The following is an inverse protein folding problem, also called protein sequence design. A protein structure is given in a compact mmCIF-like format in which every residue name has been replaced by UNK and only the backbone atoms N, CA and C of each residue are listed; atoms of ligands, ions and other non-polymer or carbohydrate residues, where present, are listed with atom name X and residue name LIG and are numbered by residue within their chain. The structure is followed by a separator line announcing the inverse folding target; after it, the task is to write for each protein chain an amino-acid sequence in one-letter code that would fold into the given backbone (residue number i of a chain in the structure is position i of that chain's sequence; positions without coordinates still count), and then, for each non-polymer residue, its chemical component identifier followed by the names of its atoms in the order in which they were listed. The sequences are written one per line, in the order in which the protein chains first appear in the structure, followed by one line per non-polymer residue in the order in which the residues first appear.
data_IF_354826232513
#
_entry.id   IF_354826232513
#
_cell.length_a   1.000
_cell.length_b   1.000
_cell.length_c   1.000
_cell.angle_alpha   90.00
_cell.angle_beta   90.00
_cell.angle_gamma   90.00
#
_symmetry.space_group_name_H-M   'P 1'
#
loop_
_entity.id
_entity.type
_entity.pdbx_description
1 polymer ?
#
# COMPACT_ATOMS: atom_id res chain seq x y z
N UNK A 1 8.83 0.06 -14.74
CA UNK A 1 8.97 1.36 -14.99
C UNK A 1 7.86 2.33 -14.21
N UNK A 2 8.04 3.39 -13.67
CA UNK A 2 7.01 4.11 -13.09
C UNK A 2 6.01 4.61 -14.49
N UNK A 3 4.58 4.89 -13.92
CA UNK A 3 3.79 5.25 -14.90
C UNK A 3 3.11 6.42 -13.78
N UNK A 4 2.55 7.48 -14.90
CA UNK A 4 2.24 8.76 -14.41
C UNK A 4 0.76 8.18 -13.64
N UNK A 5 0.68 9.21 -12.68
CA UNK A 5 -0.91 8.87 -11.47
C UNK A 5 -1.94 9.08 -12.48
N UNK A 6 -3.08 8.48 -12.26
CA UNK A 6 -3.86 9.15 -13.10
C UNK A 6 -5.91 8.62 -12.20
N UNK A 7 -6.82 9.35 -12.93
CA UNK A 7 -8.08 9.70 -11.77
C UNK A 7 -8.87 8.67 -13.27
N UNK A 8 -9.76 8.12 -12.87
CA UNK A 8 -11.13 7.52 -13.74
C UNK A 8 -11.77 8.76 -14.07
N UNK A 9 -12.15 8.41 -15.63
CA UNK A 9 -13.19 9.74 -15.83
C UNK A 9 -14.75 9.43 -15.54
N UNK A 10 -14.61 8.45 -15.07
CA UNK A 10 -16.41 8.18 -14.73
C UNK A 10 -16.37 7.67 -13.13
N UNK A 11 -17.40 7.51 -12.60
CA UNK A 11 -17.47 7.34 -11.19
C UNK A 11 -17.80 5.24 -11.05
N UNK A 12 -17.85 4.87 -10.33
CA UNK A 12 -18.17 3.16 -10.36
C UNK A 12 -18.80 3.11 -9.34
N UNK A 13 -19.56 2.19 -9.24
CA UNK A 13 -20.50 1.60 -7.71
C UNK A 13 -19.71 0.57 -6.87
N UNK A 14 -19.59 1.28 -5.51
CA UNK A 14 -19.23 0.31 -4.63
C UNK A 14 -20.22 0.21 -3.51
N UNK A 15 -20.94 -0.93 -3.07
CA UNK A 15 -21.97 -0.77 -2.22
C UNK A 15 -21.59 -0.41 -0.78
N UNK A 16 -20.32 -0.42 -0.57
CA UNK A 16 -19.89 -0.39 0.70
C UNK A 16 -18.89 0.99 1.10
N UNK A 17 -19.57 2.11 -0.22
CA UNK A 17 -18.80 2.99 -0.06
C UNK A 17 -19.54 4.22 1.18
N UNK A 18 -18.38 4.93 1.83
CA UNK A 18 -18.92 5.37 3.23
C UNK A 18 -18.16 6.63 3.26
N UNK A 19 -18.75 7.94 3.43
CA UNK A 19 -17.91 9.06 3.63
C UNK A 19 -16.79 8.97 4.35
N UNK A 20 -15.57 9.33 4.32
CA UNK A 20 -14.27 9.08 5.22
C UNK A 20 -14.82 10.40 6.60
N UNK A 21 -14.61 9.36 7.64
CA UNK A 21 -14.56 10.36 8.78
C UNK A 21 -13.74 11.32 9.05
N UNK A 22 -13.52 12.39 8.75
CA UNK A 22 -12.74 13.62 9.05
C UNK A 22 -12.25 12.82 10.30
N UNK A 23 -10.94 13.01 10.84
CA UNK A 23 -10.17 12.85 11.87
C UNK A 23 -8.44 11.67 11.50
N UNK A 24 -7.82 12.03 12.50
CA UNK A 24 -6.33 11.67 13.28
C UNK A 24 -6.09 10.51 12.70
N UNK A 25 -6.87 9.83 11.93
CA UNK A 25 -6.39 8.68 11.68
C UNK A 25 -5.33 7.90 10.45
N UNK A 26 -4.65 7.25 10.84
CA UNK A 26 -3.07 6.86 10.32
C UNK A 26 -3.25 5.46 9.33
N UNK A 27 -3.05 5.54 8.44
CA UNK A 27 -2.65 3.97 7.87
C UNK A 27 -2.12 2.76 8.68
N UNK A 28 -2.38 2.11 8.50
CA UNK A 28 -1.92 0.38 8.70
C UNK A 28 -1.20 -0.77 7.77
N UNK A 29 -0.58 -1.54 7.89
CA UNK A 29 -0.47 -2.50 7.17
C UNK A 29 -1.48 -3.39 7.31
N UNK A 30 -2.47 -3.84 6.02
CA UNK A 30 -3.49 -5.04 6.36
C UNK A 30 -2.68 -6.12 5.98
N UNK A 31 -1.98 -6.32 4.69
CA UNK A 31 -1.38 -7.85 4.33
C UNK A 31 -0.04 -7.01 4.56
N UNK A 32 0.89 -7.99 5.59
CA UNK A 32 2.09 -7.84 5.95
C UNK A 32 3.00 -8.58 4.83
N UNK A 33 3.97 -7.69 4.04
CA UNK A 33 4.76 -8.17 3.06
C UNK A 33 5.88 -8.99 4.03
N UNK A 34 6.54 -9.81 2.86
CA UNK A 34 7.48 -10.82 4.15
C UNK A 34 8.70 -10.08 4.51
N UNK A 35 9.48 -9.46 4.20
CA UNK A 35 10.82 -8.44 4.86
C UNK A 35 10.44 -7.13 4.45
N UNK A 36 11.05 -6.29 5.02
CA UNK A 36 11.48 -4.73 4.32
C UNK A 36 13.07 -5.37 3.42
N UNK A 37 12.66 -4.86 1.54
CA UNK A 37 13.62 -5.49 0.95
C UNK A 37 14.57 -3.64 1.24
N UNK A 38 15.52 -3.73 0.04
CA UNK A 38 16.55 -2.61 0.03
C UNK A 38 16.08 -1.55 -1.21
N UNK A 39 16.57 -0.31 -1.51
CA UNK A 39 16.20 0.62 -2.48
C UNK A 39 15.53 1.37 -1.45
N UNK A 40 14.62 2.05 -2.49
CA UNK A 40 13.39 3.10 -2.02
C UNK A 40 12.49 2.99 -1.61
N UNK A 41 11.28 1.78 -1.89
CA UNK A 41 10.44 1.03 -1.52
C UNK A 41 10.82 0.29 -0.54
N UNK A 42 9.94 0.20 0.92
CA UNK A 42 10.43 -0.80 1.84
C UNK A 42 9.87 -2.44 1.68
N UNK A 43 8.96 -2.28 1.11
CA UNK A 43 8.24 -3.70 1.11
C UNK A 43 8.35 -4.74 -0.20
N UNK A 44 9.00 -5.84 0.21
CA UNK A 44 9.75 -6.71 -0.57
C UNK A 44 9.08 -8.12 -0.27
N UNK A 45 8.97 -8.67 -1.28
CA UNK A 45 9.10 -10.71 -1.01
C UNK A 45 10.28 -11.32 -1.55
N UNK A 46 10.35 -12.69 -1.35
CA UNK A 46 11.85 -13.20 -1.34
C UNK A 46 11.26 -13.88 -2.83
N UNK A 47 12.09 -13.70 -3.97
CA UNK A 47 12.29 -14.20 -5.06
C UNK A 47 12.23 -15.88 -5.01
N UNK A 48 10.72 -16.28 -5.34
CA UNK A 48 11.73 -18.15 -4.89
C UNK A 48 11.25 -18.73 -6.90
N UNK A 49 12.31 -19.60 -6.83
CA UNK A 49 12.45 -20.77 -7.67
C UNK A 49 11.44 -22.37 -7.58
N UNK A 50 10.88 -22.55 -8.76
CA UNK A 50 10.19 -23.76 -8.27
C UNK A 50 11.60 -24.89 -8.55
N UNK A 51 11.57 -25.84 -7.98
CA UNK A 51 12.27 -27.10 -7.67
C UNK A 51 11.26 -28.18 -7.89
N UNK A 52 11.86 -29.06 -8.35
CA UNK A 52 11.27 -30.98 -8.30
C UNK A 52 11.51 -31.18 -6.72
N UNK A 53 10.15 -31.55 -6.82
CA UNK A 53 9.74 -32.06 -5.04
C UNK A 53 9.57 -33.39 -5.34
N UNK A 54 10.67 -34.53 -5.23
CA UNK A 54 10.37 -36.21 -5.36
C UNK A 54 10.10 -36.49 -3.83
N UNK A 55 8.38 -37.50 -4.29
CA UNK A 55 8.23 -37.94 -3.57
C UNK A 55 6.73 -36.87 -3.02
N UNK A 56 6.42 -35.90 -3.41
CA UNK A 56 5.03 -35.10 -3.54
C UNK A 56 4.07 -35.91 -4.16
N UNK A 57 2.64 -36.26 -3.60
CA UNK A 57 1.58 -37.02 -4.26
C UNK A 57 1.11 -36.56 -5.14
N UNK A 58 1.32 -35.02 -5.65
CA UNK A 58 0.84 -34.52 -7.14
C UNK A 58 1.54 -33.83 -7.86
N UNK A 59 2.92 -34.23 -7.46
CA UNK A 59 4.51 -33.74 -8.51
C UNK A 59 4.47 -32.24 -8.63
N UNK A 60 3.84 -31.32 -7.45
CA UNK A 60 3.85 -30.15 -7.21
C UNK A 60 5.20 -29.69 -6.93
N UNK A 61 5.51 -28.80 -7.75
CA UNK A 61 7.30 -27.87 -7.17
C UNK A 61 7.49 -27.38 -6.37
N UNK A 62 8.50 -27.88 -4.77
CA UNK A 62 8.95 -26.98 -3.96
C UNK A 62 8.96 -25.61 -4.34
N UNK A 63 8.78 -24.60 -3.78
CA UNK A 63 9.14 -23.05 -3.58
C UNK A 63 10.28 -22.99 -3.07
N UNK A 64 11.62 -22.66 -3.27
CA UNK A 64 13.01 -22.09 -3.11
C UNK A 64 12.77 -20.70 -3.13
N UNK A 65 13.90 -20.17 -1.93
CA UNK A 65 14.16 -19.02 -1.85
C UNK A 65 15.94 -18.57 -2.72
N UNK A 66 15.80 -17.81 -3.26
CA UNK A 66 16.54 -17.78 -4.73
C UNK A 66 17.96 -16.84 -4.00
N UNK A 67 17.59 -16.58 -2.34
CA UNK A 67 18.34 -15.42 -1.63
C UNK A 67 18.22 -13.89 -2.29
N UNK A 68 17.62 -13.79 -3.57
CA UNK A 68 16.95 -12.33 -4.26
C UNK A 68 15.69 -11.92 -4.04
N UNK A 69 15.36 -10.91 -3.85
CA UNK A 69 14.14 -10.01 -3.59
C UNK A 69 13.45 -8.60 -4.33
N UNK A 70 12.21 -8.59 -4.13
CA UNK A 70 11.96 -7.41 -5.19
C UNK A 70 10.69 -7.37 -4.36
N UNK A 71 10.49 -5.54 -4.71
CA UNK A 71 9.38 -4.79 -4.84
C UNK A 71 7.98 -5.71 -4.68
N UNK A 72 6.98 -5.54 -3.88
CA UNK A 72 5.85 -6.24 -3.48
C UNK A 72 4.74 -5.04 -3.24
N UNK A 73 3.32 -5.38 -4.29
CA UNK A 73 2.37 -4.68 -3.81
C UNK A 73 1.97 -5.14 -2.68
N UNK A 74 1.53 -3.95 -1.58
CA UNK A 74 1.11 -3.97 -0.56
C UNK A 74 -0.45 -3.21 -0.47
N UNK A 75 -1.43 -3.97 0.34
CA UNK A 75 -2.55 -2.86 0.90
C UNK A 75 -2.53 -2.50 2.19
N UNK A 76 -3.14 -1.28 2.41
CA UNK A 76 -2.71 -0.47 3.57
C UNK A 76 -4.49 -0.07 3.89
N UNK A 77 -4.93 -0.03 5.21
CA UNK A 77 -5.85 0.27 5.55
C UNK A 77 -5.92 1.12 6.82
N UNK A 78 -7.00 1.99 6.89
CA UNK A 78 -7.14 3.01 7.77
C UNK A 78 -6.93 1.68 9.78
N UNK A 79 -5.97 2.61 10.51
CA UNK A 79 -5.92 1.56 11.77
C UNK A 79 -6.56 2.35 12.56
N UNK A 80 -8.04 1.76 12.59
CA UNK A 80 -9.17 2.30 13.27
C UNK A 80 -9.57 0.59 13.50
N UNK A 81 -11.14 0.26 14.36
CA UNK A 81 -11.60 -0.78 14.30
C UNK A 81 -12.33 -1.05 13.15
N UNK A 82 -12.24 -2.38 13.15
CA UNK A 82 -12.38 -3.46 12.03
C UNK A 82 -13.81 -2.91 11.14
N UNK A 83 -13.98 -1.79 10.15
CA UNK A 83 -15.08 -0.99 9.59
C UNK A 83 -14.73 -1.83 8.06
N UNK A 84 -15.36 -1.54 7.77
CA UNK A 84 -15.32 -1.92 5.80
C UNK A 84 -15.40 -0.98 5.14
N UNK A 85 -14.23 0.13 5.61
CA UNK A 85 -14.00 1.22 4.74
C UNK A 85 -13.82 0.83 3.24
N UNK A 86 -13.85 0.27 2.13
CA UNK A 86 -13.70 -0.27 1.44
C UNK A 86 -13.32 1.04 0.10
N UNK A 87 -13.56 2.00 0.56
CA UNK A 87 -13.06 3.31 -0.56
C UNK A 87 -11.72 3.67 0.27
N UNK A 88 -11.50 3.38 1.37
CA UNK A 88 -10.06 3.65 2.31
C UNK A 88 -9.19 3.36 2.11
N UNK A 89 -9.43 1.64 1.56
CA UNK A 89 -8.48 1.09 0.74
C UNK A 89 -7.10 1.60 0.11
N UNK A 90 -5.78 1.74 0.18
CA UNK A 90 -4.41 2.04 -0.58
C UNK A 90 -4.06 0.54 -1.42
N UNK A 91 -4.28 0.67 -2.58
CA UNK A 91 -2.51 -0.44 -2.82
C UNK A 91 -1.64 0.26 -3.51
N UNK A 92 0.07 -0.21 -2.75
CA UNK A 92 0.85 0.61 -3.11
C UNK A 92 1.98 -0.23 -4.00
N UNK A 93 2.47 0.16 -5.08
CA UNK A 93 3.44 -0.17 -5.88
C UNK A 93 4.64 0.56 -5.89
N UNK A 94 5.73 -0.15 -5.32
CA UNK A 94 7.11 -0.06 -5.70
C UNK A 94 7.65 -0.19 -6.83
N UNK A 95 9.01 0.50 -7.36
CA UNK A 95 9.18 -0.04 -8.64
C UNK A 95 10.41 -0.15 -8.34
N UNK A 96 11.44 -1.04 -9.03
CA UNK A 96 12.37 -0.94 -8.63
C UNK A 96 13.37 -0.36 -8.85
N UNK A 97 14.47 0.38 -8.08
CA UNK A 97 15.65 1.44 -8.14
C UNK A 97 14.88 3.13 -8.04
N UNK A 98 13.59 2.83 -7.77
CA UNK A 98 12.71 4.41 -8.03
C UNK A 98 12.38 4.90 -6.78
N UNK A 99 12.28 5.58 -6.32
CA UNK A 99 12.03 6.65 -5.68
C UNK A 99 10.75 7.05 -5.15
N UNK A 100 9.91 6.65 -6.54
CA UNK A 100 8.31 6.99 -6.97
C UNK A 100 7.81 5.79 -5.90
N UNK A 101 6.71 5.77 -5.45
CA UNK A 101 5.32 5.18 -5.13
C UNK A 101 3.91 5.54 -5.76
N UNK A 102 3.32 4.03 -7.03
CA UNK A 102 2.47 4.18 -7.22
C UNK A 102 0.83 4.37 -6.54
N UNK A 103 0.23 4.79 -5.27
CA UNK A 103 -0.49 4.47 -4.79
C UNK A 103 -2.40 4.45 -5.14
N UNK A 104 -3.00 3.29 -5.27
CA UNK A 104 -4.07 3.57 -5.75
C UNK A 104 -5.42 3.06 -4.91
N UNK A 105 -6.64 3.98 -5.01
CA UNK A 105 -7.40 3.88 -4.35
C UNK A 105 -8.91 4.48 -4.70
N UNK A 106 -9.75 4.66 -3.98
CA UNK A 106 -10.51 5.62 -4.67
C UNK A 106 -11.37 6.44 -3.72
N UNK A 107 -11.68 7.52 -4.26
CA UNK A 107 -12.47 8.51 -3.94
C UNK A 107 -13.68 8.68 -3.81
N UNK A 108 -14.36 8.84 -2.48
CA UNK A 108 -15.59 9.14 -2.26
C UNK A 108 -16.03 9.98 -2.98
N UNK A 109 -17.47 9.46 -3.57
CA UNK A 109 -18.09 10.51 -4.34
C UNK A 109 -19.62 11.08 -3.85
N UNK A 110 -20.25 9.82 -2.94
CA UNK A 110 -21.85 10.05 -2.98
C UNK A 110 -21.93 8.68 -1.90
N UNK A 111 -22.85 8.11 -1.39
CA UNK A 111 -23.48 6.81 -1.23
C UNK A 111 -23.57 5.74 -2.15
N UNK A 112 -22.83 4.41 -2.18
CA UNK A 112 -22.37 3.41 -3.31
C UNK A 112 -21.96 4.25 -4.23
N UNK A 113 -20.94 5.26 -4.19
CA UNK A 113 -20.47 6.06 -5.72
C UNK A 113 -18.72 6.43 -5.39
N UNK A 114 -17.93 5.58 -5.74
CA UNK A 114 -16.95 5.86 -5.71
C UNK A 114 -15.87 6.45 -7.09
N UNK A 115 -14.70 7.22 -7.09
CA UNK A 115 -13.59 7.34 -8.51
C UNK A 115 -12.57 6.91 -7.91
N UNK A 116 -11.55 5.89 -9.11
CA UNK A 116 -11.03 5.44 -8.68
C UNK A 116 -9.88 6.33 -9.17
N UNK A 117 -8.88 6.48 -7.98
CA UNK A 117 -7.61 7.30 -8.42
C UNK A 117 -6.12 6.67 -8.08
N UNK A 118 -4.80 7.24 -8.34
CA UNK A 118 -3.68 6.68 -8.32
C UNK A 118 -3.20 8.02 -8.22
N UNK A 119 -2.34 7.68 -7.17
CA UNK A 119 -1.34 9.20 -6.84
C UNK A 119 -0.25 8.62 -6.89
N UNK A 120 1.01 9.77 -7.34
CA UNK A 120 2.15 9.45 -7.36
C UNK A 120 2.78 9.85 -5.83
N UNK A 121 3.96 9.06 -4.75
CA UNK A 121 4.48 9.27 -3.65
C UNK A 121 5.91 9.78 -4.18
N UNK A 122 6.65 10.58 -4.05
CA UNK A 122 8.25 10.73 -4.16
C UNK A 122 8.37 10.98 -2.67
N UNK A 123 9.28 9.52 -2.36
CA UNK A 123 10.09 8.80 -1.01
C UNK A 123 11.24 10.03 -1.20
N UNK A 124 11.78 10.77 -2.07
CA UNK A 124 13.47 11.57 -2.21
C UNK A 124 12.90 12.67 -2.19
N UNK A 125 11.96 13.35 -2.26
CA UNK A 125 11.41 14.65 -2.52
C UNK A 125 10.49 15.35 -1.22
N UNK A 126 10.05 13.62 -0.81
CA UNK A 126 8.93 13.93 0.47
C UNK A 126 7.83 14.83 -0.17
N UNK A 127 7.15 14.14 -1.49
CA UNK A 127 6.12 14.97 -2.10
C UNK A 127 5.25 14.42 -2.56
N UNK A 128 4.22 14.70 -2.74
CA UNK A 128 2.76 13.91 -2.98
C UNK A 128 2.44 14.41 -4.59
N UNK A 129 2.18 13.87 -5.23
CA UNK A 129 1.34 14.32 -6.89
C UNK A 129 -0.09 13.90 -6.78
N UNK A 130 -1.16 14.52 -7.05
CA UNK A 130 -2.66 14.13 -7.55
C UNK A 130 -2.41 14.69 -9.08
N UNK A 131 -3.31 13.81 -9.56
CA UNK A 131 -3.31 13.64 -11.26
C UNK A 131 -4.16 15.22 -11.00
N UNK A 132 -3.77 15.93 -12.43
CA UNK A 132 -4.52 17.89 -12.87
C UNK A 132 -6.18 17.16 -12.77
N UNK A 133 -6.09 15.85 -13.41
CA UNK A 133 -7.50 15.90 -14.09
C UNK A 133 -8.94 15.54 -12.87
N UNK A 134 -7.76 15.40 -11.81
CA UNK A 134 -8.68 15.07 -10.06
C UNK A 134 -9.87 16.06 -10.00
N UNK A 135 -11.05 16.07 -9.94
CA UNK A 135 -11.84 17.10 -10.25
C UNK A 135 -11.57 17.56 -8.79
N UNK A 136 -12.09 19.34 -8.49
CA UNK A 136 -12.24 20.05 -7.61
C UNK A 136 -12.35 19.71 -5.95
N UNK A 137 -13.97 18.75 -6.85
CA UNK A 137 -14.59 18.48 -5.13
C UNK A 137 -14.09 17.21 -4.62
N UNK A 138 -13.24 16.84 -5.22
CA UNK A 138 -12.78 15.43 -4.64
C UNK A 138 -10.57 15.49 -4.41
N UNK A 139 -10.30 16.58 -5.30
CA UNK A 139 -9.37 17.17 -4.74
C UNK A 139 -8.54 17.04 -3.20
N UNK A 140 -9.37 17.71 -1.82
CA UNK A 140 -8.93 17.93 -0.63
C UNK A 140 -9.02 16.71 -0.17
N UNK A 141 -9.78 15.28 -0.43
CA UNK A 141 -9.88 14.22 -0.09
C UNK A 141 -8.43 13.53 -0.72
N UNK A 142 -8.52 13.73 -2.33
CA UNK A 142 -7.36 13.07 -2.82
C UNK A 142 -5.22 13.37 -2.39
N UNK A 143 -5.56 14.76 -1.53
CA UNK A 143 -4.45 15.37 -0.69
C UNK A 143 -4.24 14.54 0.69
N UNK A 144 -5.38 14.61 1.36
CA UNK A 144 -5.44 14.01 2.61
C UNK A 144 -4.97 12.29 2.75
N UNK A 145 -5.34 11.57 1.68
CA UNK A 145 -5.02 10.39 1.63
C UNK A 145 -3.79 10.84 1.13
N UNK A 146 -3.24 10.90 -0.16
CA UNK A 146 -1.86 10.92 -0.39
C UNK A 146 -0.97 11.36 0.63
N UNK A 147 -1.01 12.48 1.54
CA UNK A 147 -0.41 12.69 2.83
C UNK A 147 -0.09 11.95 3.59
N UNK A 148 -1.44 10.95 4.08
CA UNK A 148 -1.39 9.91 5.06
C UNK A 148 -0.47 8.51 4.34
N UNK A 149 -0.60 8.47 2.79
CA UNK A 149 -0.19 7.22 2.56
C UNK A 149 1.71 7.61 2.75
N UNK A 150 1.80 8.81 2.56
CA UNK A 150 3.43 9.67 2.40
C UNK A 150 3.79 9.42 3.77
N UNK A 151 3.10 9.58 5.27
CA UNK A 151 3.33 9.73 6.22
C UNK A 151 3.39 7.48 6.81
N UNK A 152 2.73 6.83 6.15
CA UNK A 152 3.24 5.53 6.16
C UNK A 152 4.38 4.98 5.99
N UNK A 153 4.72 5.49 4.51
CA UNK A 153 6.10 5.27 3.92
C UNK A 153 7.17 5.80 4.77
N UNK A 154 7.13 6.71 4.87
CA UNK A 154 8.13 7.48 5.39
C UNK A 154 8.87 6.90 7.38
N UNK A 155 7.37 6.61 7.73
CA UNK A 155 7.28 5.30 8.73
C UNK A 155 8.08 4.12 8.66
N UNK A 156 7.57 3.31 8.02
CA UNK A 156 7.98 2.23 7.08
C UNK A 156 9.45 2.57 7.00
N UNK A 157 9.98 3.58 6.06
CA UNK A 157 11.63 3.16 5.83
C UNK A 157 12.47 3.95 7.26
N UNK A 158 11.70 4.57 8.33
CA UNK A 158 12.04 4.79 9.53
C UNK A 158 12.30 3.99 10.12
N UNK A 159 11.50 2.47 10.52
CA UNK A 159 11.63 1.07 10.98
C UNK A 159 13.19 0.85 10.30
N UNK A 160 12.77 0.48 8.92
CA UNK A 160 14.11 -0.35 8.24
C UNK A 160 15.53 0.15 8.45
N UNK A 161 15.48 1.83 8.30
CA UNK A 161 16.54 2.46 9.20
C UNK A 161 16.86 1.95 10.28
N UNK A 162 16.15 2.02 11.08
CA UNK A 162 16.78 1.48 12.64
C UNK A 162 16.99 -0.13 12.84
N UNK A 163 16.94 -0.85 11.56
CA UNK A 163 17.63 -2.24 11.51
C UNK A 163 16.38 -3.24 11.64
N UNK A 164 15.36 -2.77 11.59
CA UNK A 164 14.01 -3.96 11.84
C UNK A 164 14.26 -4.83 10.49
N UNK A 165 13.60 -5.91 10.96
CA UNK A 165 13.79 -6.80 9.46
C UNK A 165 12.17 -6.67 8.94
N UNK A 166 11.44 -6.31 9.09
CA UNK A 166 10.05 -6.38 8.82
C UNK A 166 9.16 -5.58 10.04
N UNK A 167 7.97 -5.19 9.27
CA UNK A 167 7.37 -4.33 10.09
C UNK A 167 6.78 -4.60 11.32
N UNK A 168 6.51 -3.51 12.58
CA UNK A 168 6.15 -3.53 13.41
C UNK A 168 5.11 -2.43 13.84
N UNK A 169 5.35 -0.97 13.58
CA UNK A 169 4.82 0.04 14.22
C UNK A 169 3.45 0.40 13.41
N UNK A 170 4.07 0.05 12.08
CA UNK A 170 2.82 0.42 10.81
C UNK A 170 2.08 -0.59 10.84
N UNK A 171 1.89 -2.06 11.20
CA UNK A 171 0.96 -3.11 11.21
C UNK A 171 -0.56 -2.67 11.86
N UNK A 172 -1.36 -2.90 11.91
CA UNK A 172 -2.69 -3.08 12.60
C UNK A 172 -2.85 -3.08 13.82
N UNK A 173 -3.16 -2.36 14.70
CA UNK A 173 -3.10 -2.57 16.50
C UNK A 173 -2.79 -3.90 16.89
N UNK A 174 -4.37 -4.56 16.14
CA UNK A 174 -4.54 -5.73 16.59
C UNK A 174 -3.90 -6.97 16.29
N UNK A 175 -3.08 -6.35 14.83
CA UNK A 175 -1.74 -7.54 14.38
C UNK A 175 -0.75 -7.30 14.70
N UNK A 176 -0.38 -6.45 15.84
CA UNK A 176 0.91 -6.23 16.51
C UNK A 176 1.20 -7.22 17.47
N UNK A 177 2.78 -7.61 17.21
CA UNK A 177 3.09 -8.88 18.54
C UNK A 177 2.45 -8.73 20.03
N UNK A 178 2.21 -9.24 20.49
CA UNK A 178 2.01 -8.60 21.76
C UNK A 178 3.50 -8.51 22.62
N UNK A 179 3.57 -6.97 23.39
CA UNK A 179 5.02 -7.37 23.71
C UNK A 179 4.72 -8.59 24.87
N UNK A 180 5.50 -9.24 25.24
CA UNK A 180 5.74 -10.01 26.61
C UNK A 180 6.31 -9.08 27.67
#
# INVERSE_FOLDING_TARGET
MYRAPQVAAENTTALYAIEPEPGDWAYALDDPPEIYGPGWYPFHRHVTRPVPHDGAPLRLPRLERTGRTEPRPVRISPNTAYRAWHNEYVTLFGYRDDARVLARTHLYVSPCTVRSAEFGIDLRKKSITVPEACPDNLRQQAEEKARRVLAFLLAARAERRRGLASPHGILHAEMRPRSE
#
